data_IF_122954545105
#
_entry.id   IF_122954545105
#
_cell.length_a   1.000
_cell.length_b   1.000
_cell.length_c   1.000
_cell.angle_alpha   90.00
_cell.angle_beta   90.00
_cell.angle_gamma   90.00
#
_symmetry.space_group_name_H-M   'P 1'
#
loop_
_entity.id
_entity.type
_entity.pdbx_description
1 polymer ?
#
# COMPACT_ATOMS: atom_id res chain seq x y z
N UNK A 1 -1.95 6.16 7.29
CA UNK A 1 -2.18 5.22 6.20
C UNK A 1 -0.92 4.25 5.87
N UNK A 2 0.39 4.84 5.48
CA UNK A 2 1.20 3.95 5.50
C UNK A 2 1.47 3.39 6.88
N UNK A 3 1.62 3.90 8.13
CA UNK A 3 1.53 3.32 9.26
C UNK A 3 1.04 2.19 9.84
N UNK A 4 -0.46 2.37 9.22
CA UNK A 4 -1.96 1.75 9.57
C UNK A 4 -1.76 0.21 8.47
N UNK A 5 -0.61 0.07 7.11
CA UNK A 5 -0.79 -0.52 6.54
C UNK A 5 0.78 -1.81 6.61
N UNK A 6 1.63 -0.42 6.76
CA UNK A 6 2.96 -1.43 7.63
C UNK A 6 2.88 -1.71 9.23
N UNK A 7 4.07 -2.43 9.27
CA UNK A 7 4.04 -2.73 11.06
C UNK A 7 4.88 -1.98 11.38
N UNK A 8 4.82 -1.76 12.29
CA UNK A 8 5.71 -0.79 13.82
C UNK A 8 7.19 -1.32 13.17
N UNK A 9 7.93 -1.87 12.68
CA UNK A 9 8.74 -2.29 12.56
C UNK A 9 9.94 -2.53 10.96
N UNK A 10 8.80 -1.73 10.53
CA UNK A 10 9.17 -1.80 8.84
C UNK A 10 10.19 -0.39 8.92
N UNK A 11 11.14 -1.15 7.68
CA UNK A 11 11.95 -0.16 7.07
C UNK A 11 11.76 0.72 6.43
N UNK A 12 12.48 1.95 5.80
CA UNK A 12 12.10 2.78 4.56
C UNK A 12 11.48 1.82 3.21
N UNK A 13 12.38 1.13 3.03
CA UNK A 13 12.01 0.34 1.94
C UNK A 13 10.86 -0.38 2.01
N UNK A 14 9.88 -0.94 3.26
CA UNK A 14 9.23 -1.36 3.10
C UNK A 14 7.91 -0.57 3.37
N UNK A 15 8.17 0.36 3.91
CA UNK A 15 6.92 1.66 4.20
C UNK A 15 6.97 2.24 3.01
N UNK A 16 8.54 2.65 2.04
CA UNK A 16 8.56 2.65 0.28
C UNK A 16 6.87 1.91 -0.47
N UNK A 17 6.93 0.95 -0.53
CA UNK A 17 6.53 -0.24 -0.98
C UNK A 17 4.90 0.21 -0.82
N UNK A 18 4.59 0.35 0.25
CA UNK A 18 3.05 1.04 0.18
C UNK A 18 2.89 2.00 0.44
N UNK A 19 3.39 2.91 0.52
CA UNK A 19 3.43 4.15 -0.06
C UNK A 19 3.18 4.06 -1.44
N UNK A 20 3.91 3.67 -2.74
CA UNK A 20 4.01 3.71 -3.87
C UNK A 20 2.86 2.99 -4.18
N UNK A 21 2.13 1.91 -3.74
CA UNK A 21 1.05 1.35 -4.00
C UNK A 21 0.04 2.05 -4.20
N UNK A 22 -0.36 3.21 -3.38
CA UNK A 22 -1.63 4.38 -3.20
C UNK A 22 -0.88 5.32 -4.35
N UNK A 23 -0.03 5.78 -4.40
CA UNK A 23 0.31 6.61 -5.57
C UNK A 23 0.06 6.10 -6.88
N UNK A 24 0.40 4.39 -7.49
CA UNK A 24 0.16 3.74 -8.28
C UNK A 24 -1.26 3.69 -8.76
N UNK A 25 -1.72 4.01 -7.18
CA UNK A 25 -3.43 3.54 -7.78
C UNK A 25 -4.49 5.12 -7.88
N UNK A 26 -3.56 5.96 -7.95
CA UNK A 26 -3.86 7.44 -8.08
C UNK A 26 -3.40 7.38 -9.36
N UNK A 27 -2.32 6.99 -9.81
CA UNK A 27 -2.01 7.47 -11.10
C UNK A 27 -3.02 5.95 -12.33
N UNK A 28 -3.11 5.60 -11.75
CA UNK A 28 -4.31 4.34 -12.70
C UNK A 28 -5.37 4.97 -12.85
N UNK A 29 -5.97 5.90 -12.12
CA UNK A 29 -7.30 6.52 -12.23
C UNK A 29 -8.58 5.45 -11.84
N UNK A 30 -8.04 4.20 -11.31
CA UNK A 30 -9.18 3.19 -11.32
C UNK A 30 -9.97 3.47 -10.23
N UNK A 31 -9.35 3.93 -8.94
CA UNK A 31 -9.90 4.01 -7.67
C UNK A 31 -10.53 5.48 -7.87
N UNK A 32 -10.22 6.31 -9.14
CA UNK A 32 -10.20 7.63 -8.90
C UNK A 32 -8.59 8.67 -8.75
N UNK A 33 -8.62 9.90 -8.82
CA UNK A 33 -7.34 11.14 -9.33
C UNK A 33 -6.97 11.16 -8.30
N UNK A 34 -7.13 11.08 -6.75
CA UNK A 34 -6.35 11.51 -5.96
C UNK A 34 -6.14 10.54 -4.66
N UNK A 35 -6.01 10.95 -3.56
CA UNK A 35 -5.53 10.52 -2.23
C UNK A 35 -6.61 9.63 -1.77
N UNK A 36 -7.82 11.08 -1.28
CA UNK A 36 -9.04 10.70 -0.84
C UNK A 36 -9.47 9.50 -1.57
N UNK A 37 -9.86 9.65 -2.70
CA UNK A 37 -10.54 8.55 -3.53
C UNK A 37 -10.23 7.29 -3.66
N UNK A 38 -8.61 6.92 -3.39
CA UNK A 38 -7.88 5.58 -3.23
C UNK A 38 -8.20 5.26 -2.21
N UNK A 39 -8.11 6.24 -0.69
CA UNK A 39 -8.23 5.64 0.66
C UNK A 39 -9.75 5.30 1.09
N UNK A 40 -10.25 6.19 0.36
CA UNK A 40 -11.74 6.01 0.70
C UNK A 40 -12.75 4.56 0.15
N UNK A 41 -12.12 4.02 -0.64
CA UNK A 41 -12.42 2.84 -1.98
C UNK A 41 -12.97 2.02 -0.75
N UNK A 42 -14.43 1.22 -0.90
CA UNK A 42 -14.62 0.34 -0.19
C UNK A 42 -13.41 -0.75 -0.38
N UNK A 43 -13.92 -1.49 1.29
CA UNK A 43 -12.79 -2.72 1.16
C UNK A 43 -11.52 -2.75 1.11
N UNK A 44 -10.63 -1.35 0.73
CA UNK A 44 -9.41 -0.95 0.33
C UNK A 44 -8.42 -0.84 1.72
N UNK A 45 -8.58 0.25 2.63
CA UNK A 45 -7.81 0.69 4.03
C UNK A 45 -9.11 0.24 4.62
N UNK A 46 -8.95 -1.07 5.30
CA UNK A 46 -9.81 -0.57 7.01
C UNK A 46 -9.60 0.60 7.58
N UNK A 47 -8.09 0.58 7.91
CA UNK A 47 -8.01 1.88 8.93
C UNK A 47 -8.83 3.48 8.37
N UNK A 48 -9.00 3.46 7.47
CA UNK A 48 -9.51 4.34 6.50
C UNK A 48 -10.80 4.43 7.05
N UNK A 49 -11.81 3.81 7.27
CA UNK A 49 -12.95 3.38 7.02
C UNK A 49 -13.73 3.25 8.85
N UNK A 50 -12.85 2.71 9.56
CA UNK A 50 -12.91 2.90 11.19
C UNK A 50 -12.28 4.32 12.05
N UNK A 51 -11.68 5.30 11.11
CA UNK A 51 -10.97 6.31 11.46
C UNK A 51 -9.70 5.94 12.86
N UNK A 52 -9.45 4.46 12.65
CA UNK A 52 -7.91 4.17 13.46
C UNK A 52 -7.19 4.74 12.77
N UNK A 53 -6.90 5.21 12.04
CA UNK A 53 -5.52 5.73 11.43
C UNK A 53 -5.39 7.35 12.28
N UNK A 54 -6.46 8.05 12.90
CA UNK A 54 -6.58 9.74 13.42
C UNK A 54 -5.24 9.10 14.55
N UNK A 55 -5.62 7.99 14.81
CA UNK A 55 -4.89 7.65 16.47
C UNK A 55 -3.39 7.32 16.40
N UNK A 56 -3.07 7.08 14.75
CA UNK A 56 -1.40 6.85 15.07
C UNK A 56 -0.52 7.94 14.56
N UNK A 57 0.60 7.67 15.49
CA UNK A 57 1.93 8.39 15.08
C UNK A 57 2.81 7.69 14.28
N UNK A 58 2.82 8.34 12.55
CA UNK A 58 3.50 7.69 12.32
C UNK A 58 5.34 7.66 12.52
N UNK A 59 5.68 7.02 12.07
CA UNK A 59 7.16 7.01 12.36
C UNK A 59 8.07 7.53 11.62
N UNK A 60 9.24 8.16 11.80
CA UNK A 60 10.34 9.32 10.75
C UNK A 60 10.22 7.96 9.21
N UNK A 61 10.87 7.37 9.33
CA UNK A 61 10.64 6.33 7.87
C UNK A 61 9.81 6.15 7.23
N UNK A 62 8.26 6.24 7.88
CA UNK A 62 6.86 6.04 7.44
C UNK A 62 6.56 7.08 6.86
N UNK A 63 7.05 8.22 7.60
CA UNK A 63 6.41 9.90 7.01
C UNK A 63 7.39 10.21 5.70
N UNK A 64 8.90 10.00 5.88
CA UNK A 64 9.95 9.82 4.70
C UNK A 64 9.56 9.31 3.37
N UNK A 65 9.35 7.60 3.81
CA UNK A 65 8.48 6.75 2.44
C UNK A 65 7.75 7.27 2.06
N UNK A 66 6.77 7.88 2.90
CA UNK A 66 5.19 8.50 2.15
C UNK A 66 5.50 10.42 1.26
N UNK A 67 6.48 10.71 1.79
CA UNK A 67 6.93 11.98 0.97
C UNK A 67 7.57 11.56 -0.09
N UNK A 68 8.85 10.58 -0.45
CA UNK A 68 9.30 10.26 -1.08
C UNK A 68 8.45 9.82 -2.39
N UNK A 69 7.63 8.65 -2.04
CA UNK A 69 6.78 8.35 -2.46
C UNK A 69 5.90 9.31 -3.86
N UNK A 70 5.39 10.32 -3.00
CA UNK A 70 4.21 11.39 -3.82
C UNK A 70 5.77 12.40 -4.49
N UNK A 71 7.00 12.55 -4.12
CA UNK A 71 8.06 13.05 -5.51
C UNK A 71 8.59 12.23 -6.19
N UNK A 72 7.46 11.25 -6.69
CA UNK A 72 8.21 10.32 -7.13
C UNK A 72 9.38 8.95 -7.29
N UNK A 73 9.69 9.01 -5.97
CA UNK A 73 10.91 7.43 -5.44
C UNK A 73 9.88 6.31 -5.54
N UNK A 74 10.55 5.49 -6.09
CA UNK A 74 9.80 3.90 -6.69
C UNK A 74 10.33 2.65 -6.12
N UNK A 75 9.54 1.97 -5.54
CA UNK A 75 10.48 0.38 -5.56
C UNK A 75 10.29 -0.63 -6.30
N UNK A 76 9.07 -0.23 -7.24
CA UNK A 76 8.48 -1.18 -8.47
C UNK A 76 7.84 -0.70 -9.47
N UNK A 77 7.69 -1.16 -10.42
CA UNK A 77 6.95 -0.64 -11.61
C UNK A 77 5.20 -0.32 -11.46
N UNK A 78 4.82 0.93 -12.12
CA UNK A 78 3.83 1.43 -12.02
C UNK A 78 2.52 0.35 -12.16
N UNK A 79 2.49 -0.65 -12.74
CA UNK A 79 0.94 -1.23 -12.60
C UNK A 79 0.89 -2.27 -11.45
N UNK A 80 2.03 -2.25 -10.29
CA UNK A 80 2.12 -2.80 -9.14
C UNK A 80 0.86 -2.32 -8.12
N UNK A 81 0.04 -2.62 -8.11
CA UNK A 81 -1.42 -1.86 -7.77
C UNK A 81 -2.47 -2.79 -6.40
N UNK A 82 -1.68 -3.80 -6.19
CA UNK A 82 -2.16 -4.59 -5.21
C UNK A 82 -1.10 -5.15 -3.92
N UNK A 83 -1.78 -4.84 -3.00
CA UNK A 83 -0.65 -6.11 -1.70
C UNK A 83 -1.45 -6.70 -0.91
N UNK A 84 -1.06 -7.72 -0.02
CA UNK A 84 -2.11 -8.58 0.91
C UNK A 84 -1.07 -9.37 1.88
N UNK A 85 -1.50 -9.94 2.48
CA UNK A 85 -0.59 -10.18 3.90
C UNK A 85 -0.29 -12.16 3.27
N UNK A 86 0.40 -12.96 3.36
CA UNK A 86 0.62 -14.19 3.23
C UNK A 86 -0.15 -14.84 3.12
N UNK A 87 -0.77 -14.75 4.47
CA UNK A 87 -2.04 -15.89 4.57
C UNK A 87 -3.50 -15.15 3.78
N UNK A 88 -3.88 -14.05 3.51
CA UNK A 88 -4.68 -13.43 2.44
C UNK A 88 -4.33 -14.39 1.18
N UNK A 89 -2.95 -13.91 0.61
CA UNK A 89 -2.85 -14.53 -0.66
C UNK A 89 -3.02 -16.15 -1.12
N UNK A 90 -2.57 -16.94 0.24
CA UNK A 90 -3.31 -18.30 0.28
C UNK A 90 -4.44 -18.56 0.59
N UNK A 91 -5.37 -17.64 0.76
CA UNK A 91 -7.01 -18.28 0.95
C UNK A 91 -7.77 -17.33 0.10
N UNK A 92 -6.82 -16.89 -1.18
CA UNK A 92 -7.49 -15.97 -2.28
C UNK A 92 -6.96 -16.48 -3.52
N UNK A 93 -7.76 -17.43 -4.00
CA UNK A 93 -8.01 -17.24 -5.67
C UNK A 93 -7.54 -16.25 -6.53
N UNK A 94 -8.21 -15.06 -6.22
CA UNK A 94 -8.00 -13.80 -6.68
C UNK A 94 -7.11 -13.51 -6.86
N UNK A 95 -6.06 -13.23 -5.34
CA UNK A 95 -4.90 -13.01 -5.20
C UNK A 95 -3.93 -13.82 -5.89
N UNK A 96 -4.22 -14.78 -6.11
CA UNK A 96 -3.02 -15.74 -6.81
C UNK A 96 -3.14 -16.14 -8.33
N UNK A 97 -4.14 -15.23 -8.67
CA UNK A 97 -4.65 -15.25 -10.12
C UNK A 97 -3.47 -13.22 -10.57
N UNK A 98 -3.33 -12.85 -9.71
CA UNK A 98 -2.36 -11.67 -10.18
C UNK A 98 -0.79 -11.90 -10.01
N UNK A 99 0.04 -11.36 -11.18
CA UNK A 99 1.39 -11.42 -10.97
C UNK A 99 2.26 -10.96 -9.43
N UNK A 100 2.76 -11.24 -9.03
CA UNK A 100 3.72 -11.72 -7.86
C UNK A 100 5.17 -10.79 -8.14
N UNK A 101 4.93 -9.78 -7.96
CA UNK A 101 6.29 -9.08 -8.46
C UNK A 101 7.49 -9.16 -7.28
N UNK A 102 6.91 -9.21 -5.71
CA UNK A 102 7.91 -8.44 -4.89
C UNK A 102 7.17 -9.34 -3.37
N UNK A 103 7.88 -9.06 -2.16
CA UNK A 103 7.40 -9.27 -0.93
C UNK A 103 8.15 -8.82 -0.28
N UNK A 104 7.76 -7.95 1.39
CA UNK A 104 8.39 -7.57 1.97
C UNK A 104 7.53 -8.10 3.43
N UNK A 105 8.38 -8.20 4.19
CA UNK A 105 7.98 -9.18 5.65
C UNK A 105 7.05 -10.89 5.49
N UNK A 106 5.89 -10.04 6.13
CA UNK A 106 4.57 -10.85 5.84
C UNK A 106 3.66 -10.41 4.61
N UNK A 107 3.77 -9.72 3.66
CA UNK A 107 3.35 -8.63 2.80
C UNK A 107 3.65 -8.91 1.18
N UNK A 108 2.68 -9.46 0.68
CA UNK A 108 2.76 -9.56 -0.95
C UNK A 108 2.49 -8.48 -2.06
N UNK A 109 2.89 -8.31 -3.03
CA UNK A 109 3.27 -6.81 -3.86
C UNK A 109 2.15 -7.57 -5.29
N UNK A 110 1.78 -7.40 -6.17
CA UNK A 110 0.96 -7.70 -7.31
C UNK A 110 0.60 -6.46 -7.75
N UNK A 111 0.52 -7.02 -9.38
CA UNK A 111 0.14 -6.55 -10.77
C UNK A 111 -0.85 -7.24 -11.04
N UNK A 112 -1.73 -6.74 -11.62
CA UNK A 112 -3.05 -7.59 -12.60
C UNK A 112 -2.62 -7.35 -14.06
#
# INVERSE_FOLDING_TARGET
MVGAEAGDGWDYEGCLMIAQVMVNRVLSGYWGTTLTSVLSASNQFVPWADDTWQSQVPTANQREAALDALNGATAFDRDVLYFCTKSSYYSSSWFQSLDLRTTYANTYFMAS
#
